data_IF_771884882296
#
_entry.id   IF_771884882296
#
_cell.length_a   1.000
_cell.length_b   1.000
_cell.length_c   1.000
_cell.angle_alpha   90.00
_cell.angle_beta   90.00
_cell.angle_gamma   90.00
#
_symmetry.space_group_name_H-M   'P 1'
#
loop_
_entity.id
_entity.type
_entity.pdbx_description
1 polymer ?
#
# COMPACT_ATOMS: atom_id res chain seq x y z
N UNK A 1 38.65 -9.18 -72.03
CA UNK A 1 38.20 -9.49 -70.55
C UNK A 1 37.50 -7.95 -70.40
N UNK A 2 36.77 -7.44 -70.89
CA UNK A 2 36.24 -5.78 -70.59
C UNK A 2 35.71 -6.06 -68.83
N UNK A 3 36.38 -5.20 -68.01
CA UNK A 3 36.31 -5.00 -66.40
C UNK A 3 35.09 -4.06 -66.67
N UNK A 4 34.07 -4.79 -65.93
CA UNK A 4 32.63 -4.57 -65.54
C UNK A 4 32.67 -2.90 -64.85
N UNK A 5 32.24 -1.98 -65.88
CA UNK A 5 32.25 -0.56 -65.12
C UNK A 5 31.25 -0.49 -64.19
N UNK A 6 30.47 -1.85 -63.86
CA UNK A 6 29.43 -1.85 -63.12
C UNK A 6 29.87 -1.44 -61.49
N UNK A 7 31.27 -2.84 -61.44
CA UNK A 7 31.97 -3.41 -60.36
C UNK A 7 32.49 -2.51 -59.17
N UNK A 8 33.36 -1.24 -59.92
CA UNK A 8 33.77 0.27 -60.04
C UNK A 8 32.52 1.34 -59.23
N UNK A 9 31.58 0.65 -59.93
CA UNK A 9 30.27 2.05 -59.27
C UNK A 9 29.99 1.58 -58.02
N UNK A 10 29.80 -0.15 -57.99
CA UNK A 10 29.16 -0.11 -56.63
C UNK A 10 29.94 -0.24 -56.09
N UNK A 11 31.55 -0.31 -55.88
CA UNK A 11 32.30 0.32 -54.64
C UNK A 11 32.69 1.59 -54.18
N UNK A 12 32.23 2.60 -55.14
CA UNK A 12 32.26 3.60 -54.78
C UNK A 12 30.84 4.25 -54.12
N UNK A 13 30.12 3.81 -54.20
CA UNK A 13 28.82 3.69 -53.57
C UNK A 13 28.70 3.19 -52.47
N UNK A 14 29.28 2.00 -51.91
CA UNK A 14 29.96 1.44 -50.57
C UNK A 14 30.52 2.45 -49.41
N UNK A 15 31.96 2.77 -50.05
CA UNK A 15 32.75 3.71 -49.56
C UNK A 15 31.87 5.30 -49.57
N UNK A 16 31.15 5.62 -50.10
CA UNK A 16 30.14 6.65 -49.98
C UNK A 16 29.36 6.69 -48.68
N UNK A 17 28.51 5.39 -48.77
CA UNK A 17 27.40 5.48 -47.59
C UNK A 17 28.57 4.74 -46.09
N UNK A 18 29.57 4.45 -46.27
CA UNK A 18 30.44 4.39 -44.85
C UNK A 18 31.05 5.06 -44.86
N UNK A 19 31.16 5.97 -45.73
CA UNK A 19 31.44 7.77 -44.99
C UNK A 19 30.62 8.54 -44.52
N UNK A 20 29.16 8.19 -45.03
CA UNK A 20 28.10 8.85 -44.39
C UNK A 20 27.75 8.55 -43.44
N UNK A 21 27.89 7.03 -42.97
CA UNK A 21 27.80 6.34 -41.61
C UNK A 21 28.56 7.03 -40.57
N UNK A 22 29.96 7.33 -41.48
CA UNK A 22 30.78 7.64 -40.24
C UNK A 22 30.70 8.72 -39.85
N UNK A 23 30.34 9.81 -40.51
CA UNK A 23 30.37 11.15 -40.87
C UNK A 23 29.22 11.25 -39.29
N UNK A 24 28.22 10.70 -39.57
CA UNK A 24 26.55 11.13 -38.87
C UNK A 24 27.17 9.73 -37.53
N UNK A 25 28.31 9.09 -37.19
CA UNK A 25 28.40 8.49 -36.02
C UNK A 25 29.20 9.77 -35.35
N UNK A 26 30.08 10.23 -36.17
CA UNK A 26 31.12 11.07 -35.10
C UNK A 26 30.22 12.49 -35.01
N UNK A 27 29.19 12.85 -35.74
CA UNK A 27 28.34 13.80 -35.28
C UNK A 27 27.68 13.34 -34.48
N UNK A 28 27.09 12.57 -33.84
CA UNK A 28 26.14 11.73 -32.76
C UNK A 28 27.35 11.91 -31.64
N UNK A 29 28.12 11.01 -31.42
CA UNK A 29 29.14 11.14 -30.75
C UNK A 29 29.49 12.89 -29.87
N UNK A 30 30.08 13.84 -30.95
CA UNK A 30 30.03 14.95 -30.86
C UNK A 30 28.80 15.38 -30.08
N UNK A 31 27.50 15.43 -30.48
CA UNK A 31 26.43 15.70 -29.99
C UNK A 31 26.17 15.31 -28.44
N UNK A 32 26.40 13.87 -28.49
CA UNK A 32 26.47 13.12 -26.97
C UNK A 32 27.40 13.98 -25.83
N UNK A 33 28.73 14.23 -26.22
CA UNK A 33 29.44 15.24 -25.28
C UNK A 33 29.17 16.20 -25.15
N UNK A 34 28.33 17.27 -26.07
CA UNK A 34 27.72 18.13 -25.69
C UNK A 34 26.39 18.36 -24.84
N UNK A 35 26.10 17.09 -24.90
CA UNK A 35 24.85 17.36 -23.83
C UNK A 35 25.44 16.81 -22.98
N UNK A 36 26.58 15.85 -22.45
CA UNK A 36 27.29 15.45 -21.15
C UNK A 36 27.83 16.46 -20.42
N UNK A 37 28.79 17.56 -21.28
CA UNK A 37 28.93 18.86 -20.71
C UNK A 37 27.77 19.51 -20.39
N UNK A 38 27.32 19.57 -21.14
CA UNK A 38 25.68 20.97 -20.73
C UNK A 38 25.38 20.49 -19.20
N UNK A 39 25.14 18.98 -18.96
CA UNK A 39 24.44 18.23 -17.99
C UNK A 39 25.85 18.60 -16.52
N UNK A 40 27.16 18.38 -16.89
CA UNK A 40 28.10 18.66 -15.75
C UNK A 40 27.55 20.31 -15.16
N UNK A 41 27.77 20.82 -16.28
CA UNK A 41 27.14 22.49 -15.95
C UNK A 41 26.58 22.68 -15.04
N UNK A 42 25.28 22.27 -15.66
CA UNK A 42 24.07 21.95 -14.92
C UNK A 42 24.28 22.05 -12.97
N UNK A 43 24.61 20.81 -13.45
CA UNK A 43 24.94 19.93 -11.60
C UNK A 43 25.72 20.29 -10.97
N UNK A 44 26.78 21.33 -11.60
CA UNK A 44 27.56 22.61 -10.94
C UNK A 44 27.04 23.58 -10.49
N UNK A 45 26.00 24.30 -11.26
CA UNK A 45 25.50 24.93 -11.18
C UNK A 45 24.54 25.06 -9.84
N UNK A 46 23.64 24.26 -9.69
CA UNK A 46 22.73 23.26 -9.18
C UNK A 46 23.47 23.19 -7.43
N UNK A 47 24.72 22.77 -7.42
CA UNK A 47 25.33 22.86 -6.13
C UNK A 47 25.74 23.88 -6.08
N UNK A 48 26.32 24.47 -6.43
CA UNK A 48 26.94 26.47 -6.34
C UNK A 48 25.30 26.81 -5.42
N UNK A 49 24.22 26.98 -5.90
CA UNK A 49 23.21 27.52 -5.56
C UNK A 49 22.73 27.06 -4.58
N UNK A 50 23.40 25.73 -3.81
CA UNK A 50 22.48 24.83 -3.04
C UNK A 50 23.58 25.33 -1.70
N UNK A 51 24.83 25.19 -1.64
CA UNK A 51 25.64 26.07 -0.65
C UNK A 51 25.59 27.76 -0.52
N UNK A 52 25.16 27.84 -1.45
CA UNK A 52 24.85 29.43 -1.20
C UNK A 52 23.86 29.40 -0.69
N UNK A 53 22.33 28.95 -0.61
CA UNK A 53 21.52 29.07 0.02
C UNK A 53 21.52 28.73 1.43
N UNK A 54 22.25 27.53 1.69
CA UNK A 54 22.86 26.81 2.95
C UNK A 54 23.66 27.97 3.58
N UNK A 55 24.66 29.02 2.89
CA UNK A 55 25.12 30.08 3.90
C UNK A 55 24.38 31.09 4.42
N UNK A 56 23.19 31.51 3.35
CA UNK A 56 22.66 32.64 3.75
C UNK A 56 21.68 32.18 5.03
N UNK A 57 21.00 30.98 5.05
CA UNK A 57 20.30 30.41 5.64
C UNK A 57 20.89 30.53 6.94
N UNK A 58 22.26 30.34 7.10
CA UNK A 58 22.97 30.12 8.30
C UNK A 58 23.15 31.79 8.96
N UNK A 59 23.71 32.48 7.95
CA UNK A 59 23.41 34.06 8.15
C UNK A 59 22.10 34.22 8.69
N UNK A 60 21.26 33.82 8.48
CA UNK A 60 20.03 34.23 9.14
C UNK A 60 19.34 33.79 10.24
N UNK A 61 20.22 32.87 10.68
CA UNK A 61 19.88 32.17 12.01
C UNK A 61 20.43 32.89 12.90
N UNK A 62 21.34 33.52 12.58
CA UNK A 62 22.02 34.57 13.39
C UNK A 62 21.25 35.83 13.49
N UNK A 63 20.36 36.50 12.84
CA UNK A 63 19.27 37.45 12.88
C UNK A 63 18.57 37.29 13.75
N UNK A 64 17.85 38.15 14.67
CA UNK A 64 16.29 37.96 15.57
C UNK A 64 15.02 37.19 15.43
N UNK A 65 14.96 37.27 14.04
CA UNK A 65 13.99 36.18 13.31
C UNK A 65 14.34 34.69 13.23
N UNK A 66 15.59 34.77 12.70
CA UNK A 66 16.49 33.11 12.60
C UNK A 66 16.60 32.79 14.58
N UNK A 67 17.36 33.38 15.43
CA UNK A 67 17.05 33.02 16.74
C UNK A 67 15.44 32.36 17.18
N UNK A 68 14.38 33.46 16.83
CA UNK A 68 12.83 32.86 17.01
C UNK A 68 12.74 31.79 16.20
N UNK A 69 12.76 31.52 15.08
CA UNK A 69 12.89 30.23 14.58
C UNK A 69 13.43 29.40 14.80
N UNK A 70 15.08 29.27 15.55
CA UNK A 70 15.54 28.07 16.26
C UNK A 70 14.50 27.59 17.27
N UNK A 71 14.24 28.47 18.62
CA UNK A 71 13.58 28.58 19.38
C UNK A 71 12.37 27.45 18.78
N UNK A 72 11.71 27.77 18.04
CA UNK A 72 10.37 27.12 17.29
C UNK A 72 11.04 25.94 17.13
N UNK A 73 11.80 25.74 16.17
CA UNK A 73 12.52 24.71 15.48
C UNK A 73 12.66 23.52 16.42
N UNK A 74 13.67 23.77 17.69
CA UNK A 74 13.60 22.85 18.65
C UNK A 74 12.59 21.97 19.24
N UNK A 75 11.68 23.27 19.88
CA UNK A 75 10.32 22.70 20.11
C UNK A 75 9.10 21.78 19.17
N UNK A 76 9.49 22.63 17.94
CA UNK A 76 8.40 21.60 16.67
C UNK A 76 9.30 20.28 16.21
N UNK A 77 10.47 20.28 16.33
CA UNK A 77 11.14 18.95 16.65
C UNK A 77 10.95 17.78 17.52
N UNK A 78 10.51 18.15 19.32
CA UNK A 78 10.06 17.30 20.16
C UNK A 78 9.09 17.16 19.78
N UNK A 79 8.20 17.68 19.46
CA UNK A 79 6.38 17.57 18.83
C UNK A 79 6.76 16.35 17.65
N UNK A 80 7.24 16.77 16.62
CA UNK A 80 7.01 15.89 15.61
C UNK A 80 7.97 14.58 15.90
N UNK A 81 9.08 14.26 16.91
CA UNK A 81 9.48 12.77 17.34
C UNK A 81 8.42 12.30 18.44
N UNK A 82 8.06 13.08 19.52
CA UNK A 82 6.82 12.85 20.12
C UNK A 82 5.53 11.84 18.99
N UNK A 83 5.21 12.93 17.97
CA UNK A 83 4.09 12.23 17.16
C UNK A 83 4.60 10.87 16.50
N UNK A 84 5.77 11.09 16.30
CA UNK A 84 6.41 9.85 15.44
C UNK A 84 6.73 8.51 16.38
N UNK A 85 7.34 8.51 16.98
CA UNK A 85 7.12 7.49 18.66
C UNK A 85 5.72 6.89 18.75
N UNK A 86 5.20 7.82 18.95
CA UNK A 86 3.49 7.25 19.12
C UNK A 86 3.04 6.63 18.12
N UNK A 87 3.04 7.55 17.03
CA UNK A 87 2.27 6.67 15.58
C UNK A 87 3.12 5.12 15.77
N UNK A 88 4.12 5.15 15.90
CA UNK A 88 5.36 3.76 15.17
C UNK A 88 4.35 2.69 16.78
N UNK A 89 4.19 3.38 18.16
CA UNK A 89 4.06 2.15 19.36
C UNK A 89 2.35 1.77 18.39
N UNK A 90 1.57 3.27 18.29
CA UNK A 90 0.21 2.75 17.69
C UNK A 90 0.00 1.69 16.59
N UNK A 91 1.11 1.98 15.70
CA UNK A 91 1.06 0.40 14.32
C UNK A 91 1.85 -0.69 15.39
N UNK A 92 2.80 -0.61 16.13
CA UNK A 92 3.23 -1.61 16.35
C UNK A 92 2.24 -2.94 17.20
N UNK A 93 1.52 -2.29 18.33
CA UNK A 93 0.26 -2.34 19.07
C UNK A 93 -0.61 -3.20 18.03
N UNK A 94 -1.47 -2.45 17.08
CA UNK A 94 -2.26 -2.95 16.06
C UNK A 94 -1.55 -4.25 15.54
N UNK A 95 -0.44 -4.61 14.83
CA UNK A 95 0.11 -5.49 14.37
C UNK A 95 0.42 -6.45 15.37
N UNK A 96 0.55 -6.16 16.16
CA UNK A 96 0.64 -7.22 17.17
C UNK A 96 -0.45 -7.54 17.70
N UNK A 97 -1.39 -7.47 17.81
CA UNK A 97 -3.01 -7.67 18.27
C UNK A 97 -3.36 -8.35 16.86
N UNK A 98 -2.92 -7.79 15.59
CA UNK A 98 -3.64 -8.52 14.63
C UNK A 98 -3.37 -10.21 14.45
N UNK A 99 -1.64 -9.96 14.44
CA UNK A 99 -0.79 -11.30 14.78
C UNK A 99 -1.34 -12.14 15.80
N UNK A 100 -1.55 -11.96 16.62
CA UNK A 100 -2.42 -12.61 17.81
C UNK A 100 -3.18 -13.45 17.75
N UNK A 101 -4.19 -12.21 17.15
CA UNK A 101 -5.53 -13.27 16.81
C UNK A 101 -5.51 -13.45 15.38
N UNK A 102 -5.28 -13.35 14.54
CA UNK A 102 -5.50 -13.42 13.08
C UNK A 102 -4.19 -14.81 12.55
N UNK A 103 -4.39 -15.92 12.49
CA UNK A 103 -3.17 -16.73 11.74
C UNK A 103 -3.10 -16.56 10.67
N UNK A 104 -1.81 -16.67 10.44
CA UNK A 104 -0.91 -16.39 9.35
C UNK A 104 -1.59 -17.21 8.13
N UNK A 105 -1.93 -18.71 7.72
CA UNK A 105 -3.08 -18.93 7.55
C UNK A 105 -4.46 -17.89 6.90
N UNK A 106 -5.13 -17.65 7.42
CA UNK A 106 -6.39 -16.67 7.24
C UNK A 106 -5.95 -15.60 6.50
N UNK A 107 -4.29 -14.80 7.20
CA UNK A 107 -3.78 -13.94 6.29
C UNK A 107 -4.01 -13.70 4.95
N UNK A 108 -3.44 -15.46 4.59
CA UNK A 108 -2.88 -15.66 3.30
C UNK A 108 -4.42 -15.64 2.27
N UNK A 109 -5.65 -16.58 3.06
CA UNK A 109 -7.01 -16.68 3.12
C UNK A 109 -7.53 -15.58 2.27
N UNK A 110 -7.50 -14.40 2.84
CA UNK A 110 -7.92 -12.89 2.79
C UNK A 110 -6.95 -12.57 1.37
N UNK A 111 -5.68 -12.51 1.46
CA UNK A 111 -5.46 -12.08 0.75
C UNK A 111 -4.83 -12.69 -0.59
N UNK A 112 -5.19 -14.09 -1.02
CA UNK A 112 -5.64 -14.72 -2.03
C UNK A 112 -7.29 -14.74 -2.61
N UNK A 113 -8.21 -13.93 -1.39
CA UNK A 113 -9.56 -14.49 -1.76
C UNK A 113 -10.25 -15.87 -2.35
N UNK A 114 -9.37 -16.90 -1.19
CA UNK A 114 -9.93 -18.14 -0.85
C UNK A 114 -9.66 -19.01 -0.01
N UNK A 115 -11.01 -18.95 1.11
CA UNK A 115 -11.52 -19.44 2.20
C UNK A 115 -11.53 -21.08 1.97
N UNK A 116 -11.56 -21.46 1.14
CA UNK A 116 -11.77 -23.31 1.34
C UNK A 116 -11.17 -23.94 0.23
N UNK A 117 -10.25 -24.99 0.46
CA UNK A 117 -9.59 -25.60 -0.35
C UNK A 117 -10.31 -26.28 -1.74
N UNK A 118 -9.91 -26.26 -2.65
CA UNK A 118 -10.44 -26.00 -4.49
C UNK A 118 -10.99 -27.14 -3.99
N UNK A 119 -12.25 -27.33 -4.60
CA UNK A 119 -12.79 -28.94 -5.09
C UNK A 119 -12.41 -29.30 -6.53
N UNK A 120 -11.98 -30.24 -6.36
CA UNK A 120 -10.98 -31.33 -7.43
C UNK A 120 -11.42 -30.71 -8.82
N UNK A 121 -10.77 -30.38 -9.91
CA UNK A 121 -10.80 -29.58 -10.42
C UNK A 121 -11.71 -30.45 -11.61
N UNK A 122 -12.69 -28.80 -12.46
CA UNK A 122 -13.74 -29.63 -13.12
C UNK A 122 -13.41 -30.45 -14.31
N UNK A 123 -11.63 -30.63 -14.63
CA UNK A 123 -11.48 -31.71 -15.88
C UNK A 123 -11.39 -33.28 -15.70
N UNK A 124 -11.15 -33.02 -13.90
CA UNK A 124 -10.69 -34.64 -12.93
C UNK A 124 -12.25 -35.10 -13.31
N UNK A 125 -13.16 -33.73 -12.51
CA UNK A 125 -14.69 -34.17 -12.46
C UNK A 125 -15.36 -34.84 -13.90
N UNK A 126 -15.16 -33.58 -14.95
CA UNK A 126 -15.56 -34.47 -16.30
C UNK A 126 -14.54 -35.88 -16.48
N UNK A 127 -14.19 -36.11 -16.19
CA UNK A 127 -13.41 -37.22 -16.64
C UNK A 127 -13.71 -38.30 -15.87
N UNK A 128 -14.04 -38.23 -14.43
CA UNK A 128 -13.73 -39.11 -13.48
C UNK A 128 -16.01 -39.47 -13.53
N UNK A 129 -16.51 -38.42 -13.34
CA UNK A 129 -18.22 -38.96 -13.84
C UNK A 129 -18.29 -39.70 -14.75
N UNK A 130 -18.37 -39.05 -16.19
CA UNK A 130 -18.45 -40.03 -17.06
C UNK A 130 -18.07 -41.33 -17.40
N UNK A 131 -17.07 -41.52 -16.63
CA UNK A 131 -16.31 -42.76 -16.64
C UNK A 131 -17.00 -43.97 -15.94
N UNK A 132 -17.34 -43.00 -14.41
CA UNK A 132 -17.75 -43.94 -13.32
C UNK A 132 -19.61 -44.28 -13.81
N UNK A 133 -19.84 -43.50 -14.84
CA UNK A 133 -21.14 -43.27 -15.60
C UNK A 133 -21.63 -44.32 -16.46
N UNK A 134 -20.32 -44.51 -17.72
CA UNK A 134 -20.15 -45.60 -18.46
C UNK A 134 -19.93 -46.47 -17.40
N UNK A 135 -19.21 -47.18 -16.68
CA UNK A 135 -19.22 -48.06 -16.09
C UNK A 135 -20.61 -48.56 -15.51
N UNK A 136 -21.77 -47.84 -14.77
CA UNK A 136 -22.72 -48.16 -14.36
C UNK A 136 -23.65 -48.51 -15.46
N UNK A 137 -23.55 -47.95 -16.58
CA UNK A 137 -24.75 -47.71 -17.79
C UNK A 137 -23.84 -49.28 -18.54
N UNK A 138 -23.05 -49.32 -18.58
CA UNK A 138 -22.08 -50.66 -18.55
C UNK A 138 -22.68 -51.87 -17.99
N UNK A 139 -22.97 -51.52 -16.92
CA UNK A 139 -23.39 -52.61 -15.79
C UNK A 139 -24.83 -52.63 -16.13
N UNK A 140 -25.52 -52.02 -16.04
CA UNK A 140 -26.96 -51.84 -16.19
C UNK A 140 -27.29 -52.40 -17.52
N UNK A 141 -26.31 -52.17 -18.71
CA UNK A 141 -26.58 -52.66 -20.05
C UNK A 141 -26.36 -54.17 -20.60
N UNK A 142 -25.60 -54.60 -19.59
CA UNK A 142 -25.28 -56.14 -19.14
C UNK A 142 -26.40 -56.80 -18.61
N UNK A 143 -26.63 -56.08 -17.32
CA UNK A 143 -27.85 -56.67 -16.81
C UNK A 143 -29.08 -57.03 -17.45
N UNK A 144 -29.30 -56.12 -18.27
CA UNK A 144 -30.62 -55.67 -19.27
C UNK A 144 -29.57 -57.59 -20.75
N UNK A 145 -28.82 -57.13 -21.29
CA UNK A 145 -28.43 -58.68 -21.49
C UNK A 145 -28.99 -59.39 -21.34
N UNK A 146 -28.78 -60.09 -19.78
CA UNK A 146 -28.75 -60.95 -19.01
C UNK A 146 -30.10 -61.62 -19.25
N UNK A 147 -30.42 -60.20 -18.73
CA UNK A 147 -32.20 -60.68 -18.31
C UNK A 147 -32.86 -60.81 -20.00
N UNK A 148 -32.36 -60.69 -21.03
CA UNK A 148 -32.96 -60.79 -22.61
C UNK A 148 -32.50 -62.49 -22.99
N UNK A 149 -31.52 -62.96 -22.63
CA UNK A 149 -30.68 -63.86 -23.05
C UNK A 149 -31.33 -65.25 -21.84
N UNK A 150 -32.31 -64.52 -20.56
CA UNK A 150 -32.97 -65.44 -19.59
C UNK A 150 -34.66 -64.73 -19.89
N UNK A 151 -34.75 -65.97 -20.75
CA UNK A 151 -36.65 -65.71 -21.48
C UNK A 151 -37.59 -65.56 -20.34
N UNK A 152 -37.46 -64.39 -18.92
CA UNK A 152 -38.41 -64.44 -17.92
C UNK A 152 -38.57 -62.62 -17.22
N UNK A 153 -39.65 -62.34 -18.05
CA UNK A 153 -40.23 -61.22 -17.33
C UNK A 153 -40.64 -59.86 -17.91
N UNK A 154 -41.86 -60.45 -18.14
CA UNK A 154 -42.85 -59.25 -18.59
C UNK A 154 -43.13 -57.85 -17.96
N UNK A 155 -42.94 -56.75 -18.32
CA UNK A 155 -42.99 -55.58 -17.78
C UNK A 155 -41.46 -54.88 -16.94
N UNK A 156 -40.37 -55.55 -17.21
CA UNK A 156 -39.01 -55.16 -15.96
C UNK A 156 -38.53 -53.62 -17.06
N UNK A 157 -39.13 -53.58 -18.13
CA UNK A 157 -38.26 -52.66 -18.91
C UNK A 157 -38.75 -50.91 -18.26
N UNK A 158 -39.78 -50.71 -18.02
CA UNK A 158 -39.38 -49.59 -17.34
C UNK A 158 -38.97 -48.70 -16.22
N UNK A 159 -38.84 -50.01 -15.05
CA UNK A 159 -37.76 -49.72 -13.68
C UNK A 159 -36.20 -49.68 -14.37
N UNK A 160 -35.67 -50.13 -15.75
CA UNK A 160 -34.57 -49.73 -15.94
C UNK A 160 -34.32 -48.02 -16.76
N UNK A 161 -35.63 -48.08 -17.46
CA UNK A 161 -35.52 -46.55 -17.78
C UNK A 161 -35.77 -45.46 -16.47
N UNK A 162 -36.48 -45.61 -16.04
CA UNK A 162 -36.47 -44.34 -14.06
C UNK A 162 -35.19 -44.53 -13.68
N UNK A 163 -34.36 -45.79 -13.76
CA UNK A 163 -33.05 -46.07 -13.75
C UNK A 163 -32.25 -45.07 -13.76
N UNK A 164 -31.94 -45.40 -15.44
CA UNK A 164 -31.21 -44.66 -16.26
C UNK A 164 -31.50 -42.58 -16.34
N UNK A 165 -32.99 -42.27 -16.29
CA UNK A 165 -33.14 -41.38 -15.83
C UNK A 165 -32.74 -40.73 -14.62
N UNK A 166 -32.73 -41.57 -13.57
CA UNK A 166 -32.47 -40.54 -12.43
C UNK A 166 -31.08 -40.65 -11.95
N UNK A 167 -30.52 -41.45 -12.43
CA UNK A 167 -28.68 -41.60 -12.68
C UNK A 167 -28.68 -40.26 -13.74
N UNK A 168 -28.99 -40.17 -15.09
CA UNK A 168 -28.62 -39.06 -15.81
C UNK A 168 -28.73 -37.51 -14.63
N UNK A 169 -30.31 -37.64 -14.14
CA UNK A 169 -30.88 -36.96 -12.99
C UNK A 169 -29.56 -36.13 -12.25
N UNK A 170 -28.66 -37.52 -11.91
CA UNK A 170 -28.13 -37.44 -10.53
C UNK A 170 -26.93 -36.64 -10.75
N UNK A 171 -26.56 -36.94 -12.17
CA UNK A 171 -25.26 -36.72 -12.84
C UNK A 171 -25.67 -35.13 -13.28
N UNK A 172 -26.53 -34.93 -13.83
CA UNK A 172 -26.66 -32.98 -14.15
C UNK A 172 -26.70 -32.21 -12.51
N UNK A 173 -27.23 -32.96 -11.55
CA UNK A 173 -27.33 -32.02 -10.47
C UNK A 173 -25.96 -31.86 -10.00
N UNK A 174 -24.94 -33.14 -9.68
CA UNK A 174 -23.62 -33.23 -9.45
C UNK A 174 -22.80 -32.12 -9.96
N UNK A 175 -23.24 -31.90 -11.43
CA UNK A 175 -22.16 -31.17 -12.16
C UNK A 175 -22.77 -29.57 -12.01
N UNK A 176 -24.05 -29.54 -12.13
CA UNK A 176 -24.55 -28.18 -11.91
C UNK A 176 -24.95 -27.13 -10.38
N UNK A 177 -24.90 -28.32 -9.49
CA UNK A 177 -25.13 -27.11 -8.39
C UNK A 177 -24.14 -27.54 -7.19
N UNK A 178 -22.56 -28.18 -7.64
CA UNK A 178 -21.65 -28.32 -6.57
C UNK A 178 -21.27 -26.91 -6.91
N UNK A 179 -20.65 -26.11 -7.76
CA UNK A 179 -20.11 -24.93 -7.87
C UNK A 179 -20.48 -24.21 -7.25
N UNK A 180 -22.15 -24.13 -7.18
CA UNK A 180 -23.08 -23.06 -6.44
C UNK A 180 -23.03 -23.23 -4.96
N UNK A 181 -23.02 -24.46 -4.14
CA UNK A 181 -23.07 -24.57 -2.86
C UNK A 181 -21.53 -24.53 -2.42
N UNK A 182 -20.51 -24.66 -3.10
CA UNK A 182 -19.43 -24.48 -2.81
C UNK A 182 -19.01 -22.99 -2.90
N UNK A 183 -19.44 -21.91 -4.18
CA UNK A 183 -19.23 -20.59 -4.05
C UNK A 183 -20.20 -20.02 -2.61
N UNK A 184 -21.34 -20.54 -2.45
CA UNK A 184 -21.85 -20.21 -1.04
C UNK A 184 -21.13 -20.45 0.02
N UNK A 185 -20.75 -21.41 0.50
CA UNK A 185 -19.65 -22.31 1.35
C UNK A 185 -18.66 -21.16 1.69
N UNK A 186 -17.68 -20.95 0.72
CA UNK A 186 -16.57 -19.96 0.48
C UNK A 186 -17.33 -18.61 1.11
N UNK A 187 -17.95 -18.26 0.58
CA UNK A 187 -18.66 -16.77 0.93
C UNK A 187 -19.17 -16.33 2.05
N UNK A 188 -20.23 -17.60 2.55
CA UNK A 188 -20.48 -17.88 4.26
C UNK A 188 -19.14 -18.02 5.26
N UNK A 189 -18.05 -18.28 5.03
CA UNK A 189 -16.91 -18.59 5.79
C UNK A 189 -15.77 -17.29 5.81
N UNK A 190 -15.78 -16.54 5.11
CA UNK A 190 -15.58 -15.12 4.17
C UNK A 190 -16.07 -14.29 5.21
N UNK A 191 -17.46 -14.35 5.23
CA UNK A 191 -18.58 -13.28 6.41
C UNK A 191 -18.22 -13.73 7.48
N UNK A 192 -18.25 -15.22 7.84
CA UNK A 192 -18.03 -15.49 9.26
C UNK A 192 -16.76 -14.78 9.65
N UNK A 193 -14.97 -15.00 9.21
CA UNK A 193 -14.37 -14.50 9.91
C UNK A 193 -13.85 -13.37 9.73
N UNK A 194 -14.70 -12.58 8.75
CA UNK A 194 -14.78 -11.50 9.06
C UNK A 194 -15.88 -10.86 9.54
N UNK A 195 -16.89 -11.46 10.24
CA UNK A 195 -17.70 -11.10 11.47
C UNK A 195 -16.80 -11.62 12.49
N UNK A 196 -16.23 -12.32 12.58
CA UNK A 196 -15.50 -12.60 13.90
C UNK A 196 -14.51 -11.49 14.36
N UNK A 197 -13.40 -11.13 13.16
CA UNK A 197 -12.28 -9.89 13.21
C UNK A 197 -13.32 -8.54 13.45
N UNK A 198 -14.26 -8.13 12.72
CA UNK A 198 -15.25 -7.28 13.19
C UNK A 198 -15.82 -7.08 14.41
N UNK A 199 -16.26 -8.19 15.29
CA UNK A 199 -16.55 -8.28 16.59
C UNK A 199 -15.41 -8.26 17.55
N UNK A 200 -14.36 -8.68 17.21
CA UNK A 200 -12.98 -8.28 17.75
C UNK A 200 -12.34 -6.76 18.23
N UNK A 201 -12.50 -6.83 16.64
CA UNK A 201 -11.74 -4.82 16.45
C UNK A 201 -12.47 -3.78 16.41
N UNK A 202 -14.13 -4.27 16.10
CA UNK A 202 -14.68 -3.17 15.54
C UNK A 202 -14.35 -3.31 14.18
N UNK A 203 -13.57 -2.99 13.57
CA UNK A 203 -13.27 -3.23 12.12
C UNK A 203 -12.87 -4.21 11.64
N UNK A 204 -12.63 -4.68 10.25
CA UNK A 204 -11.49 -5.74 9.53
C UNK A 204 -10.34 -5.63 9.64
N UNK A 205 -9.30 -5.90 10.69
CA UNK A 205 -7.99 -5.44 10.40
C UNK A 205 -7.11 -6.01 9.27
N UNK A 206 -7.61 -6.51 8.22
CA UNK A 206 -7.15 -6.97 7.13
C UNK A 206 -7.84 -5.97 5.64
N UNK A 207 -8.05 -5.60 6.06
CA UNK A 207 -9.29 -4.65 4.80
C UNK A 207 -9.32 -2.90 4.99
N UNK A 208 -8.98 -3.03 6.26
CA UNK A 208 -9.22 -1.35 6.92
C UNK A 208 -7.70 -1.12 7.28
N UNK A 209 -7.83 0.28 7.42
CA UNK A 209 -6.17 1.05 7.59
C UNK A 209 -6.28 0.93 9.35
N UNK A 210 -5.32 1.36 9.79
CA UNK A 210 -5.08 1.15 11.23
C UNK A 210 -6.15 2.47 11.62
N UNK A 211 -6.49 2.50 12.85
CA UNK A 211 -7.65 3.46 13.29
C UNK A 211 -6.54 4.32 13.66
N UNK A 212 -7.21 5.83 13.81
CA UNK A 212 -6.17 6.81 13.75
C UNK A 212 -6.19 6.99 15.52
N UNK A 213 -5.19 7.55 15.87
CA UNK A 213 -5.50 7.76 17.82
C UNK A 213 -5.49 8.89 18.06
N UNK A 214 -5.44 9.95 17.20
CA UNK A 214 -6.24 11.42 17.16
C UNK A 214 -7.05 11.41 16.79
N UNK A 215 -8.05 12.87 17.35
CA UNK A 215 -9.19 13.05 16.65
C UNK A 215 -8.96 13.65 15.33
N UNK A 216 -10.08 13.35 14.39
CA UNK A 216 -9.66 14.04 12.91
C UNK A 216 -8.45 13.63 11.79
N UNK A 217 -7.75 12.87 12.52
CA UNK A 217 -6.22 12.55 12.38
C UNK A 217 -5.47 14.39 12.04
N UNK A 218 -5.77 15.05 13.40
CA UNK A 218 -4.99 16.03 13.79
C UNK A 218 -3.58 16.15 13.83
N UNK A 219 -2.99 14.92 14.34
CA UNK A 219 -1.40 14.69 14.27
C UNK A 219 -1.10 14.94 12.97
N UNK A 220 -1.83 14.03 11.31
CA UNK A 220 -1.04 14.35 10.20
C UNK A 220 -0.90 15.84 9.90
N UNK A 221 -2.05 16.55 9.75
CA UNK A 221 -1.86 17.95 9.43
C UNK A 221 -1.08 19.26 10.38
N UNK A 222 -0.88 18.51 11.28
CA UNK A 222 0.25 19.05 12.41
C UNK A 222 1.82 18.94 11.83
N UNK A 223 1.40 17.76 11.67
CA UNK A 223 2.97 16.81 11.07
C UNK A 223 3.37 17.37 9.92
N UNK A 224 2.41 18.11 8.98
CA UNK A 224 2.77 18.22 7.33
C UNK A 224 3.08 19.86 7.55
N UNK A 225 2.23 20.39 8.59
CA UNK A 225 2.59 21.82 8.67
C UNK A 225 3.94 21.79 9.29
N UNK A 226 4.27 21.28 10.07
CA UNK A 226 5.42 21.29 10.09
C UNK A 226 6.83 21.27 9.72
N UNK A 227 6.43 20.19 9.02
CA UNK A 227 7.57 19.52 8.25
C UNK A 227 7.59 20.36 6.90
N UNK A 228 6.54 20.73 6.32
CA UNK A 228 6.83 21.93 5.12
C UNK A 228 7.01 23.10 5.69
N UNK A 229 7.36 23.74 6.75
CA UNK A 229 8.00 24.73 7.27
C UNK A 229 9.16 24.64 7.43
N UNK A 230 10.07 23.85 7.92
CA UNK A 230 11.09 23.11 8.16
C UNK A 230 11.72 23.18 6.93
N UNK A 231 11.24 21.84 5.96
CA UNK A 231 11.58 22.13 4.83
C UNK A 231 11.89 23.48 3.83
N UNK A 232 11.30 24.00 4.01
CA UNK A 232 10.94 25.43 3.23
C UNK A 232 11.75 26.75 3.46
N UNK A 233 12.45 26.35 5.16
CA UNK A 233 12.77 27.26 6.07
C UNK A 233 13.99 27.89 5.13
N UNK A 234 15.02 27.39 4.55
CA UNK A 234 15.96 27.47 3.61
C UNK A 234 16.01 28.43 2.41
N UNK A 235 14.70 28.30 2.08
CA UNK A 235 14.07 29.26 0.84
C UNK A 235 13.14 30.33 1.19
N UNK A 236 12.83 30.31 2.34
CA UNK A 236 11.63 31.34 2.22
C UNK A 236 12.00 32.36 3.95
N UNK A 237 13.23 31.66 4.85
CA UNK A 237 13.84 32.54 6.03
C UNK A 237 12.03 33.09 6.97
N UNK A 238 11.40 32.11 7.40
CA UNK A 238 10.03 32.38 7.91
C UNK A 238 10.04 33.22 9.09
N UNK A 239 9.82 34.43 9.16
CA UNK A 239 9.59 35.58 10.21
C UNK A 239 8.71 34.76 11.36
N UNK A 240 9.08 35.27 12.47
CA UNK A 240 8.32 34.75 13.33
C UNK A 240 6.77 34.78 13.44
N UNK A 241 5.76 35.43 13.27
CA UNK A 241 4.43 35.79 12.85
C UNK A 241 3.71 34.47 11.48
N UNK A 242 5.00 34.03 10.77
CA UNK A 242 4.56 33.02 9.41
C UNK A 242 4.91 31.28 10.49
N UNK A 243 5.51 31.77 11.88
CA UNK A 243 5.39 30.04 12.01
C UNK A 243 4.32 29.45 13.01
N UNK A 244 3.80 28.52 12.19
CA UNK A 244 2.93 28.20 12.73
C UNK A 244 2.58 27.41 13.89
N UNK A 245 1.46 28.49 15.14
CA UNK A 245 1.47 27.84 16.23
C UNK A 245 1.41 25.97 16.85
N UNK A 246 2.26 25.57 17.55
CA UNK A 246 2.68 24.27 18.24
C UNK A 246 1.67 24.15 19.30
N UNK A 247 0.74 23.35 18.47
CA UNK A 247 -0.26 22.53 19.04
C UNK A 247 -0.20 21.22 19.52
N UNK A 248 -0.17 20.80 20.73
CA UNK A 248 -0.37 19.39 20.85
C UNK A 248 -1.60 18.65 20.51
N UNK A 249 -1.20 17.78 19.29
CA UNK A 249 -2.60 16.37 18.67
C UNK A 249 -3.30 16.20 19.57
N UNK A 250 -4.72 16.49 19.79
CA UNK A 250 -5.80 15.61 20.64
C UNK A 250 -6.24 14.60 20.60
N UNK A 251 -5.81 13.37 21.37
CA UNK A 251 -5.73 12.12 21.01
C UNK A 251 -7.45 11.63 21.72
N UNK A 252 -8.24 10.54 20.52
CA UNK A 252 -9.49 9.80 21.06
C UNK A 252 -9.38 9.63 22.44
N UNK A 253 -10.55 9.71 22.71
CA UNK A 253 -10.99 8.96 23.92
C UNK A 253 -10.77 7.62 24.26
N UNK A 254 -9.89 7.32 25.22
CA UNK A 254 -9.58 5.94 25.24
C UNK A 254 -10.64 4.96 26.12
N UNK A 255 -11.96 5.57 26.55
CA UNK A 255 -12.91 4.72 26.35
C UNK A 255 -13.60 4.35 25.50
N UNK A 256 -13.46 4.98 23.88
CA UNK A 256 -14.11 4.29 22.94
C UNK A 256 -13.01 3.67 22.25
N UNK A 257 -12.02 3.25 22.58
CA UNK A 257 -10.84 2.56 22.12
C UNK A 257 -11.71 0.65 22.44
N UNK A 258 -11.66 -0.46 21.70
CA UNK A 258 -11.89 -1.46 22.24
C UNK A 258 -10.85 -2.29 22.30
N UNK A 259 -9.69 -1.85 21.67
CA UNK A 259 -8.74 -2.66 21.92
C UNK A 259 -7.88 -2.67 23.53
N UNK A 260 -7.52 -3.24 24.32
CA UNK A 260 -6.92 -2.91 25.71
C UNK A 260 -5.63 -1.86 25.62
N UNK A 261 -4.70 -2.70 24.91
CA UNK A 261 -3.38 -2.15 24.68
C UNK A 261 -3.37 -0.71 24.12
N UNK A 262 -4.13 -0.24 22.71
CA UNK A 262 -4.86 0.80 22.24
C UNK A 262 -4.89 2.11 23.67
N UNK A 263 -5.78 1.30 24.39
CA UNK A 263 -6.22 1.92 25.76
C UNK A 263 -4.96 2.78 26.66
N UNK A 264 -4.50 1.29 26.71
CA UNK A 264 -3.60 1.52 27.75
C UNK A 264 -2.21 2.33 27.06
N UNK A 265 -2.00 2.58 26.02
CA UNK A 265 -0.96 3.44 25.38
C UNK A 265 -1.60 5.04 25.53
N UNK A 266 -3.33 5.02 25.16
CA UNK A 266 -3.72 6.24 25.28
C UNK A 266 -3.59 7.09 26.81
N UNK A 267 -3.55 6.30 27.69
CA UNK A 267 -3.32 6.50 29.41
C UNK A 267 -2.28 7.05 29.58
N UNK A 268 -1.00 6.82 28.85
CA UNK A 268 0.53 6.93 28.94
C UNK A 268 0.73 8.48 27.91
N UNK A 269 -0.37 8.65 27.41
CA UNK A 269 -0.48 9.92 26.36
C UNK A 269 1.00 11.18 26.35
N UNK A 270 1.64 11.13 25.55
CA UNK A 270 3.10 11.93 25.88
C UNK A 270 2.46 13.40 25.38
N UNK A 271 1.53 13.71 25.08
CA UNK A 271 0.71 15.20 23.98
C UNK A 271 0.52 15.76 25.32
N UNK A 272 -0.15 15.11 26.67
CA UNK A 272 -0.65 15.56 27.71
C UNK A 272 0.58 16.92 28.47
N UNK A 273 1.46 15.97 28.58
CA UNK A 273 2.70 17.10 29.29
C UNK A 273 3.45 17.81 28.37
N UNK A 274 3.44 17.14 27.09
CA UNK A 274 4.43 18.26 26.28
C UNK A 274 3.23 19.36 25.88
N UNK A 275 2.37 19.70 25.65
CA UNK A 275 1.20 20.43 25.64
C UNK A 275 1.29 21.21 26.67
N UNK A 276 1.97 21.32 27.63
CA UNK A 276 1.84 22.42 29.05
C UNK A 276 3.33 23.13 28.26
N UNK A 277 4.44 22.06 28.30
CA UNK A 277 5.70 22.55 28.22
C UNK A 277 6.16 23.50 26.50
N UNK A 278 4.87 23.73 25.87
CA UNK A 278 4.67 24.53 25.19
C UNK A 278 4.00 25.26 24.77
N UNK A 279 3.13 25.45 25.88
CA UNK A 279 2.59 26.79 26.66
C UNK A 279 3.07 27.35 27.34
N UNK A 280 3.84 27.34 28.38
CA UNK A 280 4.50 27.45 29.43
C UNK A 280 6.10 29.06 28.53
N UNK A 281 6.41 28.54 27.05
CA UNK A 281 7.17 29.10 26.47
C UNK A 281 7.23 30.14 25.82
N UNK A 282 5.55 30.80 25.79
CA UNK A 282 5.11 31.94 25.35
C UNK A 282 4.97 33.70 26.01
N UNK A 283 5.26 32.96 27.43
CA UNK A 283 4.91 34.12 28.56
C UNK A 283 6.17 34.81 28.42
N UNK A 284 7.22 34.37 28.41
CA UNK A 284 8.82 35.11 28.43
C UNK A 284 9.04 36.62 27.69
N UNK A 285 8.27 37.12 26.79
CA UNK A 285 8.42 37.90 25.61
C UNK A 285 7.76 39.69 26.45
N UNK A 286 7.12 39.67 27.37
CA UNK A 286 6.68 40.69 27.81
C UNK A 286 7.49 41.86 28.66
N UNK A 287 8.42 42.68 27.69
CA UNK A 287 8.43 43.87 28.27
C UNK A 287 8.61 44.75 29.39
N UNK A 288 9.73 44.55 30.12
CA UNK A 288 10.55 45.00 30.15
C UNK A 288 10.93 46.75 29.52
N UNK A 289 9.76 47.62 30.26
CA UNK A 289 9.78 48.83 29.78
C UNK A 289 10.53 49.93 30.98
N UNK A 290 11.81 50.12 30.64
CA UNK A 290 12.85 50.98 31.14
C UNK A 290 12.06 52.30 31.41
N UNK A 291 11.73 52.34 32.92
CA UNK A 291 11.30 53.79 33.35
C UNK A 291 12.38 54.34 33.67
N UNK A 292 13.16 55.23 32.52
CA UNK A 292 14.40 56.04 32.81
C UNK A 292 13.42 57.32 33.04
N UNK A 293 13.23 57.23 34.72
CA UNK A 293 13.22 58.32 35.43
C UNK A 293 15.01 59.35 35.07
N UNK A 294 14.27 60.32 34.35
CA UNK A 294 15.06 62.14 34.21
C UNK A 294 13.92 62.74 35.11
N UNK A 295 14.16 62.66 36.29
CA UNK A 295 14.11 63.44 37.10
C UNK A 295 15.53 64.54 37.47
N UNK A 296 14.75 65.47 36.71
CA UNK A 296 15.83 67.05 36.64
C UNK A 296 15.11 67.97 37.25
N UNK A 297 15.27 68.23 38.57
CA UNK A 297 14.95 69.50 38.93
C UNK A 297 14.88 69.60 40.20
#
# INVERSE_FOLDING_TARGET
>A
MAQDPYVDQLKRLNRKSDLANALNAAQLLQHQRIISQNKELLDLRHQQLAEERQYRFKMWLQSPAGVGYSAWHAKAADLLAAIRAFDEAWQGTWDSEISAAVSPHERQQVSTNRYLPRPLPVAVKKVLNPVLVGIATAILLWLVVMQMVGRVFDGSYWALLILLAGSAGALAWTLLFDDTNFVRAEEAMADNLRARRIHLFGVDPLTSPVPSWSVNCEHLAIRRSIESVIGNAPMQFPGPAELPALEAPRCVDAATIRLASHRDLLAINPFVQLGAALRDGDGAGDGGSATVSSGGQ
#
